data_IF_723784017638
#
_entry.id   IF_723784017638
#
_cell.length_a   1.000
_cell.length_b   1.000
_cell.length_c   1.000
_cell.angle_alpha   90.00
_cell.angle_beta   90.00
_cell.angle_gamma   90.00
#
_symmetry.space_group_name_H-M   'P 1'
#
loop_
_entity.id
_entity.type
_entity.pdbx_description
1 polymer ?
#
# COMPACT_ATOMS: atom_id res chain seq x y z
N UNK A 1 38.48 -19.30 -2.91
CA UNK A 1 38.65 -18.29 -3.79
C UNK A 1 37.08 -17.53 -3.46
N UNK A 2 37.51 -15.93 -3.33
CA UNK A 2 36.28 -15.32 -3.37
C UNK A 2 36.11 -14.55 -4.06
N UNK A 3 35.39 -15.04 -4.68
CA UNK A 3 34.21 -14.16 -5.68
C UNK A 3 33.24 -13.65 -5.75
N UNK A 4 32.80 -12.28 -4.67
CA UNK A 4 32.42 -11.84 -4.06
C UNK A 4 32.94 -10.46 -3.86
N UNK A 5 34.21 -10.30 -3.99
CA UNK A 5 34.45 -8.53 -3.84
C UNK A 5 34.46 -7.94 -5.03
N UNK A 6 33.19 -8.09 -5.58
CA UNK A 6 32.74 -6.59 -7.25
C UNK A 6 32.22 -6.08 -6.51
N UNK A 7 32.36 -4.78 -6.28
CA UNK A 7 31.88 -3.71 -6.12
C UNK A 7 30.13 -4.00 -5.60
N UNK A 8 29.42 -4.38 -4.65
CA UNK A 8 28.38 -4.34 -3.87
C UNK A 8 27.79 -3.08 -4.06
N UNK A 9 27.12 -2.38 -5.25
CA UNK A 9 26.05 -1.02 -5.57
C UNK A 9 25.64 -1.16 -4.21
N UNK A 10 25.90 -0.47 -3.65
CA UNK A 10 24.82 0.26 -2.27
C UNK A 10 24.00 0.83 -3.07
N UNK A 11 22.69 0.05 -2.91
CA UNK A 11 22.11 0.71 -3.22
C UNK A 11 21.42 1.89 -2.50
N UNK A 12 21.40 3.31 -3.07
CA UNK A 12 21.13 4.79 -2.05
C UNK A 12 19.68 4.63 -2.24
N UNK A 13 19.27 4.67 -0.96
CA UNK A 13 17.66 4.83 -1.03
C UNK A 13 17.24 6.67 -1.10
N UNK A 14 16.58 7.17 -1.65
CA UNK A 14 16.44 8.44 -1.68
C UNK A 14 15.66 9.01 -0.38
N UNK A 15 15.89 10.14 -0.37
CA UNK A 15 15.79 11.55 0.88
C UNK A 15 14.32 10.92 1.28
N UNK A 16 13.86 11.57 2.27
CA UNK A 16 12.49 11.55 2.67
C UNK A 16 11.75 12.33 2.39
N UNK A 17 12.92 13.55 2.34
CA UNK A 17 12.17 14.93 1.69
C UNK A 17 11.75 14.55 0.16
N UNK A 18 12.59 13.83 -0.61
CA UNK A 18 12.19 13.56 -2.37
C UNK A 18 10.85 12.89 -2.28
N UNK A 19 10.68 11.90 -0.90
CA UNK A 19 10.03 10.78 -1.30
C UNK A 19 8.15 11.48 -0.72
N UNK A 20 8.27 12.21 0.01
CA UNK A 20 7.14 13.19 0.80
C UNK A 20 6.69 14.13 -0.16
N UNK A 21 7.42 14.84 -1.14
CA UNK A 21 7.66 15.66 -2.76
C UNK A 21 6.99 14.92 -3.77
N UNK A 22 7.31 13.27 -3.64
CA UNK A 22 6.77 12.76 -4.82
C UNK A 22 5.13 12.17 -4.36
N UNK A 23 4.88 11.25 -3.08
CA UNK A 23 3.48 11.49 -2.38
C UNK A 23 2.65 12.62 -3.32
N UNK A 24 3.22 14.12 -2.72
CA UNK A 24 2.49 15.18 -2.85
C UNK A 24 2.11 15.14 -4.47
N UNK A 25 3.03 14.90 -4.97
CA UNK A 25 2.81 15.46 -6.45
C UNK A 25 2.25 14.22 -7.42
N UNK A 26 1.29 13.17 -6.26
CA UNK A 26 0.46 11.87 -6.78
C UNK A 26 1.13 10.65 -7.53
N UNK A 27 2.46 10.66 -7.03
CA UNK A 27 3.54 9.60 -7.62
C UNK A 27 4.00 8.22 -7.13
N UNK A 28 3.53 7.03 -7.79
CA UNK A 28 3.85 6.16 -6.47
C UNK A 28 5.47 5.82 -6.18
N UNK A 29 5.57 5.60 -4.71
CA UNK A 29 6.86 5.27 -4.56
C UNK A 29 6.95 4.27 -4.70
N UNK A 30 8.03 3.62 -3.95
CA UNK A 30 8.27 1.70 -2.87
C UNK A 30 9.20 2.16 -1.37
N UNK A 31 8.25 1.31 -0.97
CA UNK A 31 8.74 2.12 0.34
C UNK A 31 8.90 0.24 0.61
N UNK A 32 10.23 0.31 1.72
CA UNK A 32 10.82 -1.01 1.56
C UNK A 32 11.22 -1.20 3.41
N UNK A 33 10.45 -2.38 3.69
CA UNK A 33 10.93 -2.27 5.16
C UNK A 33 12.03 -2.79 5.58
N UNK A 34 12.12 -3.09 6.76
CA UNK A 34 13.56 -3.97 7.15
C UNK A 34 13.67 -5.28 7.26
N UNK A 35 15.09 -5.87 7.34
CA UNK A 35 15.10 -7.27 6.10
C UNK A 35 14.98 -7.98 7.42
N UNK A 36 14.78 -7.81 8.58
CA UNK A 36 14.45 -8.33 9.88
C UNK A 36 12.60 -8.65 10.31
N UNK A 37 11.92 -8.02 9.43
CA UNK A 37 10.99 -7.44 9.19
C UNK A 37 9.88 -8.69 8.55
N UNK A 38 9.37 -8.15 7.62
CA UNK A 38 8.81 -8.95 6.45
C UNK A 38 9.89 -8.73 5.18
N UNK A 39 10.71 -7.90 4.82
CA UNK A 39 11.44 -7.83 3.74
C UNK A 39 10.53 -8.01 2.66
N UNK A 40 9.65 -7.06 2.31
CA UNK A 40 9.37 -7.06 1.13
C UNK A 40 9.09 -4.90 1.01
N UNK A 41 8.41 -5.30 -0.58
CA UNK A 41 8.23 -3.53 -0.61
C UNK A 41 6.51 -3.06 -1.24
N UNK A 42 6.49 -2.35 -0.93
CA UNK A 42 5.11 -1.67 -1.02
C UNK A 42 4.83 -0.78 -2.00
N UNK A 43 4.23 -0.96 -3.01
CA UNK A 43 4.10 0.10 -3.87
C UNK A 43 2.69 1.17 -3.57
N UNK A 44 3.57 2.62 -2.73
CA UNK A 44 2.47 3.62 -1.90
C UNK A 44 2.54 4.81 -2.51
N UNK A 45 0.70 5.23 -2.57
CA UNK A 45 0.38 6.66 -3.00
C UNK A 45 -0.17 7.09 -2.00
N UNK A 46 -0.68 8.70 -2.72
CA UNK A 46 -1.50 9.45 -1.64
C UNK A 46 -2.87 9.08 -2.16
N UNK A 47 -3.91 8.48 -1.20
CA UNK A 47 -5.40 7.96 -2.05
C UNK A 47 -6.13 9.00 -2.80
N UNK A 48 -5.96 10.39 -2.18
CA UNK A 48 -6.53 11.55 -2.48
C UNK A 48 -6.10 12.05 -4.15
N UNK A 49 -4.78 11.06 -4.71
CA UNK A 49 -4.40 11.36 -5.85
C UNK A 49 -4.41 9.80 -6.80
N UNK A 50 -5.05 8.75 -6.12
CA UNK A 50 -5.46 8.00 -7.28
C UNK A 50 -6.03 7.69 -8.25
N UNK A 51 -5.74 7.44 -9.20
CA UNK A 51 -6.41 7.13 -10.45
C UNK A 51 -6.42 5.28 -10.64
N UNK A 52 -7.25 5.24 -11.88
CA UNK A 52 -7.46 3.74 -12.11
C UNK A 52 -6.26 3.54 -12.52
N UNK A 53 -5.33 4.25 -13.58
CA UNK A 53 -4.25 3.12 -14.35
C UNK A 53 -2.91 3.28 -13.09
N UNK A 54 -3.23 3.82 -11.91
CA UNK A 54 -2.42 3.97 -10.48
C UNK A 54 -2.79 2.59 -10.03
N UNK A 55 -4.03 2.09 -9.97
CA UNK A 55 -4.07 1.08 -9.41
C UNK A 55 -3.93 -0.33 -10.26
N UNK A 56 -3.99 -0.17 -11.42
CA UNK A 56 -3.73 -0.90 -12.37
C UNK A 56 -2.39 -1.39 -12.93
N UNK A 57 -1.76 -0.47 -12.49
CA UNK A 57 -0.16 -0.40 -12.03
C UNK A 57 0.28 -1.31 -10.90
N UNK A 58 -0.19 -0.94 -9.60
CA UNK A 58 0.08 -1.51 -8.84
C UNK A 58 -0.46 -3.16 -9.03
N UNK A 59 -1.60 -3.81 -9.56
CA UNK A 59 -2.16 -4.86 -9.13
C UNK A 59 -1.25 -5.40 -9.93
N UNK A 60 -0.92 -5.30 -11.77
CA UNK A 60 0.10 -5.68 -12.43
C UNK A 60 1.53 -5.56 -12.23
N UNK A 61 1.94 -5.07 -11.98
CA UNK A 61 3.62 -5.22 -11.29
C UNK A 61 3.88 -5.25 -9.83
N UNK A 62 3.25 -4.96 -8.70
CA UNK A 62 3.36 -5.14 -7.10
C UNK A 62 2.26 -6.41 -6.99
N UNK A 63 1.34 -6.97 -7.91
CA UNK A 63 0.56 -8.41 -7.32
C UNK A 63 0.47 -9.10 -5.85
N UNK A 64 0.33 -7.49 -5.20
CA UNK A 64 0.21 -7.83 -3.68
C UNK A 64 -1.87 -7.77 -3.09
N UNK A 65 -2.03 -7.73 -2.35
CA UNK A 65 -3.14 -7.19 -2.07
C UNK A 65 -3.28 -5.69 -1.82
N UNK A 66 -4.62 -5.19 -2.32
CA UNK A 66 -4.11 -3.13 -2.91
C UNK A 66 -5.06 -3.36 -0.87
N UNK A 67 -4.38 -2.03 -0.52
CA UNK A 67 -4.94 -2.03 0.97
C UNK A 67 -5.10 -0.68 1.03
N UNK A 68 -6.17 0.09 2.30
CA UNK A 68 -5.61 1.33 2.23
C UNK A 68 -5.85 1.61 3.39
N UNK A 69 -4.80 1.94 3.78
CA UNK A 69 -4.51 2.27 5.58
C UNK A 69 -5.43 3.66 5.74
N UNK A 70 -6.06 3.14 7.05
CA UNK A 70 -7.36 4.53 7.37
C UNK A 70 -6.63 4.86 9.24
N UNK A 71 -7.26 5.74 9.38
CA UNK A 71 -7.06 6.01 11.31
C UNK A 71 -8.00 5.46 11.83
N UNK A 72 -8.23 5.09 12.98
CA UNK A 72 -9.35 4.19 13.85
C UNK A 72 -10.58 5.05 13.63
N UNK A 73 -10.63 6.39 13.84
CA UNK A 73 -11.29 7.02 13.76
C UNK A 73 -12.80 6.94 12.77
N UNK A 74 -11.92 7.08 11.22
CA UNK A 74 -12.18 7.20 10.31
C UNK A 74 -13.27 5.69 9.98
N UNK A 75 -12.27 4.43 10.61
CA UNK A 75 -12.79 3.06 10.39
C UNK A 75 -14.23 3.15 11.57
N UNK A 76 -13.78 3.86 12.89
CA UNK A 76 -15.17 3.62 13.53
C UNK A 76 -16.96 4.76 13.25
N UNK A 77 -16.36 5.37 12.30
CA UNK A 77 -17.26 6.51 11.99
C UNK A 77 -18.02 5.87 10.79
N UNK A 78 -17.21 5.03 9.93
CA UNK A 78 -17.53 4.12 8.60
C UNK A 78 -17.58 2.54 9.03
N UNK A 79 -18.14 2.48 10.14
CA UNK A 79 -18.69 1.04 11.23
C UNK A 79 -17.66 -0.20 10.34
N UNK A 80 -16.39 0.40 10.16
CA UNK A 80 -15.49 -1.17 9.50
C UNK A 80 -15.04 -1.90 10.50
N UNK A 81 -15.19 -3.09 10.70
CA UNK A 81 -14.44 -3.79 11.97
C UNK A 81 -13.41 -4.43 11.54
N UNK A 82 -12.95 -4.54 12.44
CA UNK A 82 -11.74 -5.86 12.23
C UNK A 82 -12.13 -7.36 11.78
N UNK A 83 -11.26 -7.67 10.90
CA UNK A 83 -12.00 -9.02 9.97
C UNK A 83 -11.81 -10.32 11.28
N UNK A 84 -10.94 -10.01 11.94
CA UNK A 84 -10.97 -11.17 13.13
C UNK A 84 -10.82 -10.06 14.57
N UNK A 85 -11.59 -11.42 15.06
CA UNK A 85 -11.84 -10.55 16.80
C UNK A 85 -10.35 -10.98 18.14
N UNK A 86 -9.91 -11.87 17.33
CA UNK A 86 -7.94 -12.59 17.67
C UNK A 86 -7.53 -12.57 16.43
N UNK A 87 -6.58 -11.79 16.63
CA UNK A 87 -5.85 -12.10 15.45
C UNK A 87 -4.50 -12.70 15.43
N UNK A 88 -4.47 -13.74 15.24
CA UNK A 88 -2.81 -15.04 14.97
C UNK A 88 -2.16 -14.79 14.10
N UNK A 89 -2.15 -13.50 13.26
CA UNK A 89 -0.61 -13.14 12.30
C UNK A 89 0.37 -12.87 12.96
N UNK A 90 1.50 -13.60 12.56
CA UNK A 90 2.76 -13.25 12.89
C UNK A 90 3.58 -12.11 13.41
N UNK A 91 3.09 -11.16 12.55
CA UNK A 91 3.61 -9.34 12.27
C UNK A 91 2.17 -9.21 12.97
N UNK A 92 0.96 -9.23 13.51
CA UNK A 92 -0.65 -8.63 14.25
C UNK A 92 -0.89 -7.62 12.91
N UNK A 93 -1.00 -7.89 11.89
CA UNK A 93 -1.44 -7.04 11.22
C UNK A 93 -2.97 -6.98 11.08
N UNK A 94 -3.33 -5.62 11.95
CA UNK A 94 -4.86 -5.41 11.91
C UNK A 94 -5.76 -4.81 10.80
N UNK A 95 -5.55 -6.10 9.80
CA UNK A 95 -7.06 -6.34 8.82
C UNK A 95 -8.31 -6.38 9.19
N UNK A 96 -8.86 -5.27 8.63
CA UNK A 96 -10.61 -5.23 8.40
C UNK A 96 -11.20 -5.72 7.70
N UNK A 97 -12.18 -6.40 7.51
CA UNK A 97 -13.48 -6.75 6.42
C UNK A 97 -13.09 -6.02 5.69
N UNK A 98 -12.78 -6.48 4.01
CA UNK A 98 -13.34 -5.82 2.94
C UNK A 98 -14.06 -4.43 2.72
N UNK A 99 -14.09 -3.78 2.06
CA UNK A 99 -14.68 -2.57 1.36
C UNK A 99 -14.87 -2.56 -0.10
N UNK A 100 -15.49 -1.89 -0.56
CA UNK A 100 -16.00 -1.19 -1.68
C UNK A 100 -16.90 0.45 -1.30
N UNK A 101 -16.41 1.00 -2.41
CA UNK A 101 -16.93 2.42 -2.71
C UNK A 101 -18.32 1.79 -2.83
N UNK A 102 -19.29 2.86 -2.07
CA UNK A 102 -20.89 2.60 -2.11
C UNK A 102 -21.39 2.69 -3.74
N UNK A 103 -21.13 3.44 -4.50
CA UNK A 103 -21.74 3.46 -6.21
C UNK A 103 -20.93 2.85 -7.20
N UNK A 104 -19.92 1.67 -7.08
CA UNK A 104 -19.51 0.72 -7.39
C UNK A 104 -20.64 -0.28 -7.96
N UNK A 105 -20.10 -1.02 -9.34
CA UNK A 105 -20.62 -2.55 -9.33
C UNK A 105 -20.47 -3.92 -8.78
N UNK A 106 -18.82 -4.54 -9.01
CA UNK A 106 -18.44 -5.46 -8.52
C UNK A 106 -17.09 -4.58 -7.02
N UNK A 107 -16.79 -3.55 -7.61
CA UNK A 107 -16.02 -3.46 -6.76
C UNK A 107 -14.38 -3.48 -6.83
N UNK A 108 -14.52 -4.47 -8.39
CA UNK A 108 -13.09 -5.10 -8.62
C UNK A 108 -11.99 -4.56 -9.44
N UNK A 109 -12.83 -3.75 -10.61
CA UNK A 109 -12.28 -2.87 -11.62
C UNK A 109 -10.96 -1.80 -11.03
N UNK A 110 -9.85 -1.73 -11.97
CA UNK A 110 -9.06 -0.87 -11.21
C UNK A 110 -9.38 0.83 -11.12
N UNK A 111 -10.82 0.92 -11.74
CA UNK A 111 -11.03 2.54 -12.27
C UNK A 111 -12.33 2.50 -10.68
N UNK A 112 -13.14 1.61 -10.39
CA UNK A 112 -13.79 1.01 -9.01
C UNK A 112 -12.70 1.38 -7.83
N UNK A 113 -11.99 0.37 -7.63
CA UNK A 113 -11.01 0.58 -6.85
C UNK A 113 -10.55 1.67 -6.60
N UNK A 114 -10.31 2.26 -7.39
CA UNK A 114 -9.92 4.18 -7.66
C UNK A 114 -10.79 5.09 -6.85
N UNK A 115 -11.77 4.82 -6.98
CA UNK A 115 -13.05 5.29 -6.48
C UNK A 115 -12.92 5.48 -4.28
N UNK A 116 -12.18 4.58 -3.76
CA UNK A 116 -12.22 4.11 -2.39
C UNK A 116 -11.78 5.53 -1.82
N UNK A 117 -11.12 6.44 -2.14
CA UNK A 117 -10.66 8.06 -1.33
C UNK A 117 -12.51 8.48 -1.74
N UNK A 118 -13.00 8.47 -2.21
CA UNK A 118 -14.64 9.48 -2.27
C UNK A 118 -14.69 9.01 -1.25
N UNK A 119 -15.23 9.60 0.30
CA UNK A 119 -16.04 9.33 1.81
C UNK A 119 -16.91 10.55 2.06
#
# INVERSE_FOLDING_TARGET
>A
MDLFKGGINMFKFNDIEDAVADIRAGKIIIVIDDEDRENEGDLVMAAEKVTGEAINFMATYGKGLICTPMEEEILKELQINSMVENNTDNHETAFTVSVDYKDTTTGISAYELSLIHIW
#
